data_IF_333028876069
#
_entry.id   IF_333028876069
#
_cell.length_a   1.000
_cell.length_b   1.000
_cell.length_c   1.000
_cell.angle_alpha   90.00
_cell.angle_beta   90.00
_cell.angle_gamma   90.00
#
_symmetry.space_group_name_H-M   'P 1'
#
loop_
_entity.id
_entity.type
_entity.pdbx_description
1 polymer ?
#
# COMPACT_ATOMS: atom_id res chain seq x y z
N UNK A 1 66.78 37.65 -51.35
CA UNK A 1 66.06 36.83 -52.26
C UNK A 1 65.48 35.66 -51.23
N UNK A 2 64.40 35.16 -51.37
CA UNK A 2 63.53 34.03 -50.52
C UNK A 2 64.15 32.73 -50.63
N UNK A 3 63.75 32.35 -49.27
CA UNK A 3 63.73 30.80 -48.91
C UNK A 3 63.67 30.59 -47.36
N UNK A 4 62.62 30.50 -46.81
CA UNK A 4 61.14 28.94 -46.47
C UNK A 4 62.77 28.02 -45.55
N UNK A 5 62.39 27.36 -44.16
CA UNK A 5 62.36 26.37 -43.99
C UNK A 5 62.15 26.16 -42.38
N UNK A 6 60.41 25.85 -42.27
CA UNK A 6 60.11 25.51 -41.15
C UNK A 6 60.30 23.86 -41.01
N UNK A 7 61.55 23.64 -39.99
CA UNK A 7 61.17 22.53 -39.34
C UNK A 7 62.07 22.34 -38.45
N UNK A 8 61.73 21.67 -36.90
CA UNK A 8 62.72 20.94 -35.81
C UNK A 8 62.64 22.01 -34.64
N UNK A 9 61.89 21.75 -33.64
CA UNK A 9 62.76 21.19 -32.18
C UNK A 9 63.16 22.60 -31.39
N UNK A 10 62.12 23.43 -31.07
CA UNK A 10 62.92 23.50 -28.82
C UNK A 10 61.75 24.14 -27.95
N UNK A 11 62.53 23.93 -26.60
CA UNK A 11 61.48 25.20 -25.82
C UNK A 11 59.96 24.78 -25.79
N UNK A 12 59.27 23.79 -24.84
CA UNK A 12 59.47 24.53 -22.86
C UNK A 12 59.00 23.09 -22.15
N UNK A 13 59.39 22.62 -21.42
CA UNK A 13 59.54 22.98 -19.74
C UNK A 13 58.12 23.18 -19.40
N UNK A 14 57.75 22.12 -18.22
CA UNK A 14 57.49 22.76 -16.91
C UNK A 14 56.29 22.00 -16.68
N UNK A 15 55.89 20.63 -17.20
CA UNK A 15 54.01 20.22 -16.15
C UNK A 15 54.37 19.10 -15.72
N UNK A 16 55.56 18.84 -15.08
CA UNK A 16 55.68 17.34 -14.04
C UNK A 16 55.25 18.51 -12.75
N UNK A 17 53.65 19.17 -12.84
CA UNK A 17 53.26 19.52 -11.73
C UNK A 17 51.76 18.07 -11.37
N UNK A 18 52.50 17.20 -10.64
CA UNK A 18 51.71 17.16 -8.84
C UNK A 18 50.83 17.58 -8.88
N UNK A 19 49.75 16.41 -9.66
CA UNK A 19 48.59 15.73 -9.11
C UNK A 19 48.67 15.08 -7.64
N UNK A 20 48.60 15.64 -6.81
CA UNK A 20 48.09 15.19 -5.79
C UNK A 20 46.47 15.73 -5.72
N UNK A 21 45.69 15.06 -5.37
CA UNK A 21 45.04 14.65 -4.19
C UNK A 21 43.76 13.82 -3.99
N UNK A 22 44.18 12.50 -2.90
CA UNK A 22 43.13 11.64 -2.43
C UNK A 22 41.61 12.33 -2.18
N UNK A 23 40.63 12.30 -2.57
CA UNK A 23 39.10 12.58 -1.87
C UNK A 23 39.13 11.14 -1.98
N UNK A 24 38.87 10.76 -0.48
CA UNK A 24 37.99 10.06 0.08
C UNK A 24 36.75 10.85 0.42
N UNK A 25 35.86 9.58 0.80
CA UNK A 25 34.37 9.87 1.18
C UNK A 25 33.33 11.06 0.80
N UNK A 26 32.08 10.41 -0.06
CA UNK A 26 30.90 10.88 -0.08
C UNK A 26 29.84 10.20 -0.80
N UNK A 27 30.18 8.37 -0.86
CA UNK A 27 28.97 7.75 -0.62
C UNK A 27 27.98 7.60 0.29
N UNK A 28 27.30 8.76 0.12
CA UNK A 28 25.68 8.70 0.54
C UNK A 28 25.24 7.33 0.02
N UNK A 29 24.67 6.08 1.84
CA UNK A 29 24.08 4.78 1.47
C UNK A 29 22.98 5.12 0.74
N UNK A 30 22.82 4.56 -0.75
CA UNK A 30 21.63 3.91 -1.18
C UNK A 30 21.05 2.71 -0.32
N UNK A 31 20.14 2.66 0.07
CA UNK A 31 19.33 1.43 0.49
C UNK A 31 19.48 0.89 -0.70
N UNK A 32 20.41 -0.46 -0.71
CA UNK A 32 20.03 -2.11 -1.02
C UNK A 32 19.15 -2.53 -2.29
N UNK A 33 19.24 -1.74 -3.51
CA UNK A 33 18.56 -2.05 -4.64
C UNK A 33 18.41 -3.93 -4.86
N UNK A 34 17.31 -4.06 -4.06
CA UNK A 34 16.47 -5.29 -5.02
C UNK A 34 16.81 -5.80 -6.16
N UNK A 35 17.53 -6.55 -6.58
CA UNK A 35 17.87 -6.93 -8.12
C UNK A 35 16.57 -7.13 -8.60
N UNK A 36 16.55 -5.94 -9.81
CA UNK A 36 15.78 -6.06 -10.59
C UNK A 36 16.34 -6.56 -11.68
N UNK A 37 14.91 -7.49 -12.15
CA UNK A 37 14.64 -8.75 -13.39
C UNK A 37 15.68 -7.58 -14.45
N UNK A 38 16.65 -8.05 -15.72
CA UNK A 38 16.71 -7.30 -16.80
C UNK A 38 15.28 -7.37 -17.57
N UNK A 39 14.60 -7.65 -17.36
CA UNK A 39 13.14 -7.51 -18.28
C UNK A 39 11.92 -6.69 -17.45
N UNK A 40 12.41 -5.70 -16.23
CA UNK A 40 10.77 -5.82 -15.93
C UNK A 40 10.58 -4.47 -16.44
N UNK A 41 11.44 -3.39 -16.88
CA UNK A 41 11.07 -1.95 -17.43
C UNK A 41 10.93 -2.26 -18.95
N UNK A 42 11.12 -3.27 -19.76
CA UNK A 42 11.23 -3.26 -20.90
C UNK A 42 9.33 -4.22 -21.14
N UNK A 43 8.88 -4.97 -19.93
CA UNK A 43 7.50 -5.42 -19.54
C UNK A 43 6.94 -4.08 -19.32
N UNK A 44 7.14 -3.31 -18.79
CA UNK A 44 6.38 -2.29 -18.05
C UNK A 44 6.10 -0.89 -19.29
N UNK A 45 7.13 -0.87 -20.22
CA UNK A 45 7.03 -0.31 -21.59
C UNK A 45 6.13 -1.21 -22.50
N UNK A 46 6.20 -2.03 -22.95
CA UNK A 46 5.00 -2.42 -23.35
C UNK A 46 3.49 -2.79 -22.92
N UNK A 47 3.48 -2.61 -21.41
CA UNK A 47 2.30 -2.44 -20.81
C UNK A 47 1.42 -1.27 -21.30
N UNK A 48 2.73 -0.36 -20.59
CA UNK A 48 2.05 1.15 -21.27
C UNK A 48 1.75 1.60 -22.60
N UNK A 49 2.72 0.99 -23.76
CA UNK A 49 2.21 0.86 -25.47
C UNK A 49 0.97 0.24 -25.86
N UNK A 50 0.45 -1.14 -24.58
CA UNK A 50 -0.72 -1.02 -24.61
C UNK A 50 -2.15 -0.78 -24.17
N UNK A 51 -1.66 0.24 -23.10
CA UNK A 51 -3.07 1.22 -22.80
C UNK A 51 -3.95 2.38 -23.73
N UNK A 52 -4.93 2.40 -23.49
CA UNK A 52 -5.37 3.43 -24.22
C UNK A 52 -5.44 4.68 -23.74
N UNK A 53 -5.82 5.96 -23.99
CA UNK A 53 -5.66 7.28 -23.72
C UNK A 53 -6.11 7.53 -22.62
N UNK A 54 -7.11 6.88 -22.32
CA UNK A 54 -8.16 7.20 -20.72
C UNK A 54 -7.24 6.35 -20.02
N UNK A 55 -6.89 5.43 -20.29
CA UNK A 55 -5.58 4.68 -19.23
C UNK A 55 -4.30 5.49 -18.92
N UNK A 56 -4.12 5.91 -19.64
CA UNK A 56 -2.73 6.13 -19.61
C UNK A 56 -2.73 8.33 -18.67
N UNK A 57 -4.17 8.56 -18.99
CA UNK A 57 -4.59 9.63 -18.25
C UNK A 57 -4.77 9.56 -17.19
N UNK A 58 -5.27 8.53 -16.64
CA UNK A 58 -5.43 7.86 -15.07
C UNK A 58 -4.08 7.64 -14.57
N UNK A 59 -3.28 7.10 -15.32
CA UNK A 59 -1.91 6.76 -14.14
C UNK A 59 -1.52 8.13 -14.76
N UNK A 60 -0.79 8.88 -15.32
CA UNK A 60 -0.52 10.20 -14.67
C UNK A 60 -1.08 10.68 -13.65
N UNK A 61 -2.46 10.66 -13.62
CA UNK A 61 -3.00 11.60 -12.08
C UNK A 61 -2.93 10.62 -10.92
N UNK A 62 -2.54 9.39 -11.24
CA UNK A 62 -2.12 8.61 -10.14
C UNK A 62 -0.81 8.97 -9.93
N UNK A 63 0.39 8.72 -10.89
CA UNK A 63 1.72 9.09 -10.50
C UNK A 63 1.98 10.53 -9.56
N UNK A 64 1.45 11.33 -10.54
CA UNK A 64 0.86 12.94 -9.84
C UNK A 64 0.57 12.88 -8.46
N UNK A 65 -0.52 12.38 -7.96
CA UNK A 65 -0.90 12.08 -6.48
C UNK A 65 0.24 10.97 -5.64
N UNK A 66 0.80 10.46 -6.40
CA UNK A 66 2.03 9.84 -5.23
C UNK A 66 2.79 10.39 -5.28
N UNK A 67 3.54 11.62 -6.68
CA UNK A 67 4.94 11.81 -6.10
C UNK A 67 4.46 13.05 -4.83
N UNK A 68 3.05 13.80 -4.84
CA UNK A 68 2.26 14.73 -3.94
C UNK A 68 2.50 13.91 -2.41
N UNK A 69 2.57 12.74 -2.16
CA UNK A 69 2.41 12.21 -0.73
C UNK A 69 4.02 12.40 -0.26
N UNK A 70 3.66 12.70 1.19
CA UNK A 70 4.79 12.32 1.64
C UNK A 70 5.39 10.90 2.18
N UNK A 71 7.11 11.45 2.90
CA UNK A 71 7.35 9.51 2.44
C UNK A 71 6.88 8.87 3.44
N UNK A 72 5.95 9.01 4.80
CA UNK A 72 4.91 8.26 5.55
C UNK A 72 4.22 7.54 4.85
N UNK A 73 3.35 8.35 4.09
CA UNK A 73 1.99 8.22 2.70
C UNK A 73 2.37 7.47 2.16
N UNK A 74 3.61 7.42 1.20
CA UNK A 74 4.15 6.77 0.78
C UNK A 74 4.33 4.88 0.79
N UNK A 75 4.84 5.08 2.29
CA UNK A 75 5.48 3.87 3.27
C UNK A 75 4.01 3.42 3.31
N UNK A 76 2.90 4.42 3.92
CA UNK A 76 1.55 3.14 4.45
C UNK A 76 1.04 2.74 2.74
N UNK A 77 1.41 3.53 1.93
CA UNK A 77 0.24 3.11 0.66
C UNK A 77 1.26 1.45 -0.17
N UNK A 78 2.23 1.63 -0.04
CA UNK A 78 3.26 0.34 -0.10
C UNK A 78 2.54 -1.01 0.90
N UNK A 79 3.13 -0.45 1.98
CA UNK A 79 2.51 -1.81 3.09
C UNK A 79 0.87 -2.16 2.71
N UNK A 80 -0.15 -0.79 2.41
CA UNK A 80 -1.37 -1.69 1.94
C UNK A 80 -1.43 -2.28 0.55
N UNK A 81 -0.38 -2.03 -0.27
CA UNK A 81 -0.42 -2.85 -2.17
C UNK A 81 0.08 -4.27 -1.39
N UNK A 82 1.07 -4.34 -0.52
CA UNK A 82 1.81 -5.34 -0.21
C UNK A 82 1.08 -6.43 0.43
N UNK A 83 0.01 -6.14 1.24
CA UNK A 83 -1.19 -6.85 1.91
C UNK A 83 -1.95 -7.27 0.97
N UNK A 84 -2.14 -6.64 0.26
CA UNK A 84 -3.18 -7.07 -1.08
C UNK A 84 -2.65 -7.79 -2.25
N UNK A 85 -1.21 -8.27 -2.29
CA UNK A 85 -0.52 -8.97 -3.74
C UNK A 85 -0.47 -10.07 -2.78
N UNK A 86 0.01 -10.19 -1.27
CA UNK A 86 0.16 -11.43 -0.67
C UNK A 86 -1.46 -12.06 0.30
N UNK A 87 -2.26 -11.68 -0.35
CA UNK A 87 -3.43 -12.25 -0.41
C UNK A 87 -3.63 -13.16 -1.37
N UNK A 88 -4.80 -14.36 -0.90
CA UNK A 88 -4.79 -15.53 -1.96
C UNK A 88 -5.62 -15.00 -2.80
N UNK A 89 -5.51 -15.09 -4.05
CA UNK A 89 -5.88 -14.88 -5.67
C UNK A 89 -7.32 -15.10 -5.32
N UNK A 90 -7.99 -16.46 -5.25
CA UNK A 90 -8.77 -16.68 -5.03
C UNK A 90 -10.26 -15.93 -3.83
N UNK A 91 -9.32 -15.37 -2.81
CA UNK A 91 -9.95 -14.31 -1.87
C UNK A 91 -10.31 -13.19 -2.62
N UNK A 92 -9.41 -12.65 -3.65
CA UNK A 92 -9.16 -11.16 -4.29
C UNK A 92 -10.62 -11.58 -5.03
N UNK A 93 -10.70 -12.13 -5.77
CA UNK A 93 -11.69 -12.28 -6.74
C UNK A 93 -13.04 -12.19 -6.04
N UNK A 94 -13.09 -13.59 -4.98
CA UNK A 94 -14.30 -13.53 -4.18
C UNK A 94 -14.96 -12.33 -3.85
N UNK A 95 -13.91 -11.90 -3.06
CA UNK A 95 -14.13 -9.79 -3.16
C UNK A 95 -14.82 -9.28 -4.10
N UNK A 96 -13.90 -9.42 -5.18
CA UNK A 96 -14.43 -8.54 -6.65
C UNK A 96 -16.15 -8.89 -6.88
N UNK A 97 -15.94 -10.06 -7.51
CA UNK A 97 -17.32 -10.91 -7.33
C UNK A 97 -18.23 -10.31 -6.16
N UNK A 98 -18.11 -10.31 -5.22
CA UNK A 98 -18.82 -9.85 -3.97
C UNK A 98 -19.38 -7.82 -4.31
N UNK A 99 -18.46 -7.55 -4.78
CA UNK A 99 -18.80 -5.56 -5.33
C UNK A 99 -19.40 -5.40 -6.27
N UNK A 100 -19.33 -6.76 -7.49
CA UNK A 100 -19.75 -6.81 -8.58
C UNK A 100 -21.60 -7.03 -8.38
N UNK A 101 -21.56 -8.04 -7.79
CA UNK A 101 -22.90 -8.25 -6.75
C UNK A 101 -23.78 -7.44 -6.53
N UNK A 102 -23.51 -5.72 -6.28
CA UNK A 102 -23.91 -5.07 -5.90
C UNK A 102 -24.53 -4.18 -6.96
N UNK A 103 -25.47 -3.95 -7.16
CA UNK A 103 -26.17 -2.79 -8.27
C UNK A 103 -25.79 -1.47 -8.77
N UNK A 104 -25.58 -1.19 -9.46
CA UNK A 104 -24.28 0.03 -9.56
C UNK A 104 -25.40 1.47 -9.31
N UNK A 105 -26.27 1.51 -9.55
CA UNK A 105 -26.88 2.68 -8.38
C UNK A 105 -26.74 2.13 -6.95
N UNK A 106 -26.74 1.20 -6.58
CA UNK A 106 -26.53 0.92 -5.05
C UNK A 106 -25.01 1.48 -4.90
N UNK A 107 -24.11 1.14 -5.61
CA UNK A 107 -23.07 1.46 -5.24
C UNK A 107 -22.69 3.04 -5.60
N UNK A 108 -23.02 3.92 -6.66
CA UNK A 108 -23.31 4.64 -6.61
C UNK A 108 -23.73 5.95 -5.44
N UNK A 109 -24.93 5.51 -4.70
CA UNK A 109 -25.42 6.04 -4.44
C UNK A 109 -24.15 5.91 -2.87
N UNK A 110 -24.27 4.47 -2.42
CA UNK A 110 -22.99 3.98 -1.46
C UNK A 110 -22.15 5.43 -1.55
N UNK A 111 -21.11 5.36 -2.77
CA UNK A 111 -19.94 6.21 -3.02
C UNK A 111 -20.26 7.81 -2.27
N UNK A 112 -21.58 8.31 -2.98
CA UNK A 112 -22.24 9.12 -2.92
C UNK A 112 -22.06 9.89 -1.39
N UNK A 113 -22.96 8.83 -0.42
CA UNK A 113 -22.78 8.84 0.76
C UNK A 113 -22.01 8.86 1.55
N UNK A 114 -20.84 8.08 1.63
CA UNK A 114 -19.43 8.16 1.75
C UNK A 114 -18.90 8.98 1.73
N UNK A 115 -18.52 9.92 0.58
CA UNK A 115 -17.75 11.32 0.05
C UNK A 115 -18.57 12.33 0.75
N UNK A 116 -20.11 12.65 0.63
CA UNK A 116 -20.72 13.41 1.66
C UNK A 116 -20.28 13.54 3.15
N UNK A 117 -19.96 12.63 4.01
CA UNK A 117 -19.62 12.47 5.49
C UNK A 117 -18.42 12.66 5.43
N UNK A 118 -17.69 14.01 6.82
CA UNK A 118 -17.09 14.40 7.09
C UNK A 118 -16.41 13.10 7.61
N UNK A 119 -15.01 13.39 8.15
CA UNK A 119 -14.08 12.40 8.71
C UNK A 119 -14.57 12.05 10.11
N UNK A 120 -15.14 13.28 10.96
CA UNK A 120 -15.68 12.84 11.99
C UNK A 120 -17.19 11.91 12.03
N UNK A 121 -17.72 12.12 11.36
CA UNK A 121 -18.86 11.30 10.78
C UNK A 121 -18.24 9.73 10.58
N UNK A 122 -17.60 9.82 9.65
CA UNK A 122 -17.25 8.59 9.40
C UNK A 122 -16.27 7.63 10.42
N UNK A 123 -15.96 8.42 11.45
CA UNK A 123 -15.51 7.93 12.84
C UNK A 123 -16.61 7.04 13.77
N UNK A 124 -17.74 7.91 14.32
CA UNK A 124 -18.83 8.28 14.79
C UNK A 124 -19.53 7.08 14.37
N UNK A 125 -19.45 6.71 13.25
CA UNK A 125 -20.36 5.55 12.02
C UNK A 125 -19.57 4.21 12.38
N UNK A 126 -18.22 4.43 12.58
CA UNK A 126 -17.22 3.02 12.58
C UNK A 126 -17.77 2.78 13.82
N UNK A 127 -17.62 4.07 14.81
CA UNK A 127 -18.03 3.25 16.29
C UNK A 127 -19.76 2.72 16.71
N UNK A 128 -20.05 3.68 16.27
CA UNK A 128 -21.66 2.93 16.03
C UNK A 128 -21.97 1.72 15.64
N UNK A 129 -21.10 0.88 14.50
CA UNK A 129 -20.94 -0.04 13.59
C UNK A 129 -20.42 -1.35 14.85
N UNK A 130 -19.08 -0.84 15.52
CA UNK A 130 -18.43 -1.45 16.52
C UNK A 130 -19.60 -1.99 17.43
N UNK A 131 -20.02 -1.15 18.25
CA UNK A 131 -20.73 -1.48 19.30
C UNK A 131 -22.32 -2.35 19.08
N UNK A 132 -22.50 -2.30 17.37
CA UNK A 132 -23.69 -3.38 17.43
C UNK A 132 -23.46 -4.33 16.95
N UNK A 133 -24.60 -5.38 17.32
CA UNK A 133 -24.84 -6.92 16.97
C UNK A 133 -24.64 -6.91 15.40
N UNK A 134 -24.00 -8.39 14.67
CA UNK A 134 -24.19 -8.41 13.39
C UNK A 134 -25.61 -8.49 12.55
N UNK A 135 -26.60 -8.85 13.37
CA UNK A 135 -28.00 -8.59 12.46
C UNK A 135 -28.44 -7.34 12.42
N UNK A 136 -27.88 -6.67 13.82
CA UNK A 136 -28.12 -4.78 13.97
C UNK A 136 -27.27 -4.09 12.73
N UNK A 137 -26.13 -4.23 12.38
CA UNK A 137 -25.55 -4.05 11.59
C UNK A 137 -26.05 -4.40 10.13
N UNK A 138 -26.55 -5.14 9.75
CA UNK A 138 -27.22 -5.36 9.03
C UNK A 138 -28.49 -4.69 8.04
N UNK A 139 -29.31 -4.41 9.58
CA UNK A 139 -30.77 -3.50 9.40
C UNK A 139 -30.28 -2.26 8.60
N UNK A 140 -28.88 -1.69 10.10
CA UNK A 140 -28.70 -0.70 9.71
C UNK A 140 -28.02 -0.23 8.65
N UNK A 141 -27.06 -0.90 7.65
CA UNK A 141 -26.65 -1.03 6.54
C UNK A 141 -27.57 -0.90 5.52
N UNK A 142 -28.74 -1.74 5.30
CA UNK A 142 -30.25 -1.83 4.24
C UNK A 142 -30.81 -0.11 4.54
N UNK A 143 -31.19 0.56 5.72
CA UNK A 143 -31.61 1.46 5.86
C UNK A 143 -31.09 2.54 5.81
N UNK A 144 -29.61 2.51 5.87
CA UNK A 144 -28.77 3.28 5.36
C UNK A 144 -28.12 3.24 4.29
N UNK A 145 -28.38 2.35 3.14
CA UNK A 145 -27.79 2.38 1.81
C UNK A 145 -27.01 2.20 1.97
N UNK A 146 -25.89 1.63 2.67
CA UNK A 146 -24.92 1.33 2.67
C UNK A 146 -23.97 -0.19 2.09
N UNK A 147 -25.17 -1.20 2.07
CA UNK A 147 -24.98 -2.21 1.67
C UNK A 147 -26.16 -3.12 1.09
N UNK A 148 -26.45 -3.72 0.16
CA UNK A 148 -27.62 -5.04 0.04
C UNK A 148 -26.84 -6.29 0.47
N UNK A 149 -28.18 -7.17 1.09
CA UNK A 149 -27.63 -8.25 2.23
C UNK A 149 -26.58 -9.27 1.62
N UNK A 150 -25.97 -9.58 2.21
CA UNK A 150 -25.90 -11.27 2.08
C UNK A 150 -26.87 -11.95 2.83
N UNK A 151 -27.36 -12.94 1.73
CA UNK A 151 -28.30 -13.87 2.01
C UNK A 151 -28.00 -14.42 3.46
N UNK A 152 -28.33 -14.84 4.66
CA UNK A 152 -28.44 -15.60 5.67
C UNK A 152 -28.08 -16.75 4.72
N UNK A 153 -26.73 -17.48 5.39
CA UNK A 153 -26.70 -18.96 4.66
C UNK A 153 -27.83 -19.53 5.61
N UNK A 154 -28.68 -20.15 4.78
CA UNK A 154 -29.69 -21.18 5.70
C UNK A 154 -29.29 -21.84 6.55
N UNK A 155 -30.01 -21.54 7.48
CA UNK A 155 -30.37 -22.96 8.61
C UNK A 155 -30.21 -24.11 7.70
N UNK A 156 -29.09 -25.24 7.93
CA UNK A 156 -29.07 -26.27 7.50
C UNK A 156 -28.82 -26.83 8.71
N UNK A 157 -30.37 -27.08 9.12
CA UNK A 157 -30.58 -28.06 9.92
C UNK A 157 -29.90 -28.61 11.26
N UNK A 158 -30.28 -28.74 12.43
CA UNK A 158 -29.39 -29.38 13.73
C UNK A 158 -30.28 -30.91 13.12
N UNK A 159 -29.46 -31.72 13.48
CA UNK A 159 -29.22 -33.35 12.98
C UNK A 159 -28.07 -33.58 11.58
N UNK A 160 -27.41 -33.72 11.82
CA UNK A 160 -26.04 -35.10 11.09
C UNK A 160 -25.08 -35.55 12.15
N UNK A 161 -24.77 -36.74 12.63
CA UNK A 161 -24.19 -37.39 13.75
C UNK A 161 -22.71 -36.77 13.55
N UNK A 162 -21.88 -36.27 14.48
CA UNK A 162 -20.86 -35.62 14.77
C UNK A 162 -19.68 -36.32 14.51
N UNK A 163 -18.99 -36.63 13.15
CA UNK A 163 -17.68 -37.24 12.74
C UNK A 163 -16.87 -36.21 13.77
N UNK A 164 -16.06 -36.97 14.63
CA UNK A 164 -15.06 -36.61 15.99
C UNK A 164 -14.10 -36.20 14.75
N UNK A 165 -13.41 -35.05 14.68
CA UNK A 165 -12.65 -34.46 14.68
C UNK A 165 -11.32 -34.44 15.88
N UNK A 166 -9.84 -35.28 14.98
CA UNK A 166 -9.23 -35.56 15.84
C UNK A 166 -8.60 -34.49 17.02
N UNK A 167 -8.60 -34.77 18.28
CA UNK A 167 -8.25 -33.66 19.05
C UNK A 167 -6.90 -33.25 18.50
N UNK A 168 -6.67 -32.16 18.14
CA UNK A 168 -5.31 -31.46 17.93
C UNK A 168 -5.30 -30.55 19.39
N UNK A 169 -4.35 -31.02 20.47
CA UNK A 169 -4.15 -30.40 21.94
C UNK A 169 -3.08 -29.43 21.33
N UNK A 170 -2.89 -28.35 21.96
CA UNK A 170 -1.77 -27.80 22.41
C UNK A 170 -0.68 -27.27 21.14
N UNK A 171 -0.88 -26.28 20.78
CA UNK A 171 0.44 -25.18 20.64
C UNK A 171 -0.07 -24.13 19.68
N UNK A 172 -0.34 -23.10 20.50
CA UNK A 172 -0.84 -21.56 20.31
C UNK A 172 -0.28 -20.88 21.28
N UNK A 173 0.40 -19.73 21.62
CA UNK A 173 1.15 -19.04 22.61
C UNK A 173 -0.32 -17.85 22.67
N UNK A 174 -0.91 -17.68 23.84
CA UNK A 174 -1.95 -16.30 23.86
C UNK A 174 -1.19 -15.15 23.35
N UNK A 175 -1.90 -14.57 22.38
CA UNK A 175 -1.03 -13.46 21.94
C UNK A 175 -1.74 -12.35 23.86
N UNK A 176 -0.86 -12.22 24.84
CA UNK A 176 -1.35 -11.20 25.49
C UNK A 176 -1.24 -9.56 24.67
N UNK A 177 -2.53 -9.17 24.73
CA UNK A 177 -2.11 -7.94 24.30
C UNK A 177 -0.75 -7.21 25.33
N UNK A 178 -0.58 -5.48 24.74
CA UNK A 178 0.37 -5.33 26.09
C UNK A 178 -0.34 -4.62 27.02
N UNK A 179 0.61 -4.36 27.96
CA UNK A 179 0.14 -4.57 29.27
C UNK A 179 -0.39 -2.62 29.27
N UNK A 180 -1.35 -2.34 29.99
CA UNK A 180 -1.83 -0.95 30.47
C UNK A 180 -0.95 -0.25 31.20
N UNK A 181 -0.80 1.14 30.99
CA UNK A 181 0.30 1.96 31.13
C UNK A 181 0.17 1.56 33.04
N UNK A 182 0.73 1.37 33.93
CA UNK A 182 0.37 1.44 35.34
C UNK A 182 0.07 3.35 35.79
N UNK A 183 -1.08 3.43 36.86
CA UNK A 183 -1.06 4.66 37.40
C UNK A 183 0.09 5.20 37.98
N UNK A 184 0.73 6.53 37.60
CA UNK A 184 1.81 7.59 38.27
C UNK A 184 1.19 7.75 39.91
N UNK A 185 2.06 7.08 39.96
CA UNK A 185 2.64 7.77 41.87
C UNK A 185 2.00 9.38 41.91
N UNK A 186 1.66 10.09 42.11
CA UNK A 186 1.37 11.21 43.01
C UNK A 186 2.19 11.35 43.83
N UNK A 187 3.30 11.93 43.67
CA UNK A 187 4.41 12.02 44.92
C UNK A 187 4.17 13.24 45.57
N UNK A 188 3.33 13.66 46.35
CA UNK A 188 3.24 14.90 47.19
C UNK A 188 4.61 15.37 47.47
N UNK A 189 5.18 16.23 47.43
CA UNK A 189 6.26 17.08 48.34
C UNK A 189 5.65 17.91 49.14
N UNK A 190 6.24 18.07 50.08
CA UNK A 190 6.36 18.80 51.54
C UNK A 190 7.37 19.84 51.19
#
# INVERSE_FOLDING_TARGET
MKTTVKCFTLVLACTCMSLATLAANGEAGHPEGRPTPPDHETRLLQQLLKMDEVELTNLRKTIQRIEKMSPEEKELLSKRIGKLHNMDPKHIESMRNKYKAIPEEDRIAMRKRWMSMTAEERKAWRKKLSTMSLEERATVFKEEGFMPMRKPKGSKQANEPEKERPNKDDTAPRREGPPAPSPAVVEDSH
#
